data_IF_428507666444
#
_entry.id   IF_428507666444
#
_cell.length_a   1.000
_cell.length_b   1.000
_cell.length_c   1.000
_cell.angle_alpha   90.00
_cell.angle_beta   90.00
_cell.angle_gamma   90.00
#
_symmetry.space_group_name_H-M   'P 1'
#
loop_
_entity.id
_entity.type
_entity.pdbx_description
1 polymer ?
#
# COMPACT_ATOMS: atom_id res chain seq x y z
N UNK A 1 0.01 -61.69 0.44
CA UNK A 1 0.80 -60.45 -0.02
C UNK A 1 -0.17 -59.77 -0.10
N UNK A 2 -0.81 -58.83 0.15
CA UNK A 2 -2.02 -57.84 -0.22
C UNK A 2 -1.14 -56.70 -0.53
N UNK A 3 -1.37 -56.32 -1.54
CA UNK A 3 -1.00 -55.46 -2.02
C UNK A 3 -1.75 -54.15 -1.77
N UNK A 4 -1.16 -53.09 -1.03
CA UNK A 4 -1.99 -51.74 -0.52
C UNK A 4 -2.08 -50.08 -1.17
N UNK A 5 -1.84 -50.16 -2.27
CA UNK A 5 -2.30 -49.19 -2.81
C UNK A 5 -2.37 -47.70 -2.19
N UNK A 6 -1.53 -47.25 -1.73
CA UNK A 6 -2.36 -45.85 -1.16
C UNK A 6 -2.96 -44.79 -2.48
N UNK A 7 -4.03 -44.36 -2.05
CA UNK A 7 -4.08 -42.67 -3.14
C UNK A 7 -3.57 -41.74 -2.62
N UNK A 8 -2.85 -41.66 -4.00
CA UNK A 8 -2.02 -40.25 -3.71
C UNK A 8 -3.40 -39.26 -3.24
N UNK A 9 -3.36 -38.93 -2.55
CA UNK A 9 -4.48 -37.50 -2.32
C UNK A 9 -3.84 -36.14 -2.81
N UNK A 10 -3.97 -36.34 -4.40
CA UNK A 10 -4.43 -35.09 -5.11
C UNK A 10 -4.28 -33.52 -3.48
N UNK A 11 -3.61 -33.01 -3.24
CA UNK A 11 -3.67 -31.82 -2.60
C UNK A 11 -4.00 -30.72 -4.00
N UNK A 12 -4.72 -30.97 -4.19
CA UNK A 12 -5.55 -29.61 -5.00
C UNK A 12 -5.50 -28.58 -4.27
N UNK A 13 -3.95 -27.63 -3.98
CA UNK A 13 -4.16 -26.53 -3.53
C UNK A 13 -5.14 -25.54 -4.16
N UNK A 14 -6.40 -25.37 -3.37
CA UNK A 14 -7.35 -24.46 -3.40
C UNK A 14 -6.06 -23.49 -3.33
N UNK A 15 -6.07 -23.01 -4.29
CA UNK A 15 -5.57 -21.28 -4.26
C UNK A 15 -7.03 -20.84 -4.22
N UNK A 16 -6.75 -20.44 -3.04
CA UNK A 16 -8.00 -19.16 -3.02
C UNK A 16 -8.24 -18.00 -4.00
N UNK A 17 -9.55 -18.35 -5.25
CA UNK A 17 -9.95 -17.66 -5.39
C UNK A 17 -9.71 -16.20 -4.83
N UNK A 18 -9.23 -15.86 -5.28
CA UNK A 18 -9.19 -14.01 -4.73
C UNK A 18 -11.02 -13.47 -5.37
N UNK A 19 -11.88 -13.92 -4.70
CA UNK A 19 -13.06 -13.11 -5.20
C UNK A 19 -12.51 -11.33 -5.12
N UNK A 20 -12.76 -10.80 -6.71
CA UNK A 20 -12.65 -9.29 -6.85
C UNK A 20 -13.86 -8.83 -5.78
N UNK A 21 -12.81 -8.19 -4.73
CA UNK A 21 -14.10 -7.69 -3.34
C UNK A 21 -14.13 -6.57 -3.92
N UNK A 22 -13.75 -5.69 -4.78
CA UNK A 22 -14.49 -4.51 -5.13
C UNK A 22 -14.22 -4.32 -6.21
N UNK A 23 -14.11 -5.34 -7.76
CA UNK A 23 -14.03 -5.09 -9.04
C UNK A 23 -14.70 -3.75 -9.48
N UNK A 24 -15.53 -3.07 -8.97
CA UNK A 24 -16.39 -1.63 -8.99
C UNK A 24 -15.01 -0.65 -8.39
N UNK A 25 -14.29 -0.75 -7.85
CA UNK A 25 -13.51 0.26 -7.27
C UNK A 25 -12.31 -0.03 -8.61
N UNK A 26 -11.40 -1.33 -8.62
CA UNK A 26 -10.41 -1.44 -9.66
C UNK A 26 -10.87 -0.65 -11.21
N UNK A 27 -12.33 -1.09 -11.49
CA UNK A 27 -12.72 0.04 -12.91
C UNK A 27 -12.62 1.26 -12.37
N UNK A 28 -13.53 2.05 -11.61
CA UNK A 28 -13.55 3.26 -11.19
C UNK A 28 -12.35 3.89 -11.41
N UNK A 29 -11.01 3.10 -10.79
CA UNK A 29 -9.51 3.79 -10.46
C UNK A 29 -8.87 3.38 -12.05
N UNK A 30 -9.22 2.67 -12.55
CA UNK A 30 -8.78 2.02 -14.36
C UNK A 30 -9.36 3.34 -15.19
N UNK A 31 -10.42 3.43 -14.84
CA UNK A 31 -11.24 4.84 -16.03
C UNK A 31 -10.99 6.08 -15.53
N UNK A 32 -10.43 6.16 -14.15
CA UNK A 32 -10.01 7.32 -13.87
C UNK A 32 -8.66 8.21 -14.32
N UNK A 33 -7.56 6.30 -13.96
CA UNK A 33 -6.12 7.10 -14.57
C UNK A 33 -6.09 6.88 -16.23
N UNK A 34 -7.10 6.77 -17.11
CA UNK A 34 -7.51 6.25 -18.02
C UNK A 34 -8.12 7.77 -18.80
N UNK A 35 -8.84 8.58 -18.39
CA UNK A 35 -8.87 10.04 -18.43
C UNK A 35 -7.90 10.87 -18.23
N UNK A 36 -7.06 10.64 -17.28
CA UNK A 36 -6.30 12.04 -17.04
C UNK A 36 -5.34 11.88 -17.41
N UNK A 37 -4.43 10.26 -17.50
CA UNK A 37 -3.00 10.19 -17.73
C UNK A 37 -2.70 8.28 -18.43
N UNK A 38 -3.56 8.19 -19.17
CA UNK A 38 -3.53 6.94 -19.81
C UNK A 38 -2.34 6.16 -20.02
N UNK A 39 -1.22 6.78 -20.08
CA UNK A 39 0.04 6.03 -19.98
C UNK A 39 0.59 5.68 -18.56
N UNK A 40 -0.11 5.95 -17.94
CA UNK A 40 0.12 5.22 -15.98
C UNK A 40 -0.05 3.48 -16.24
N UNK A 41 -1.23 3.70 -16.75
CA UNK A 41 -1.56 1.91 -16.96
C UNK A 41 -0.46 1.57 -18.04
N UNK A 42 0.32 1.93 -18.23
CA UNK A 42 1.33 0.86 -18.52
C UNK A 42 2.35 0.19 -17.57
N UNK A 43 2.38 1.04 -16.16
CA UNK A 43 3.56 1.09 -15.47
C UNK A 43 2.31 0.00 -14.06
N UNK A 44 1.18 -0.31 -14.48
CA UNK A 44 0.15 -0.47 -13.37
C UNK A 44 -1.15 -1.17 -14.18
N UNK A 45 -1.09 -2.55 -12.95
CA UNK A 45 -2.36 -3.35 -13.26
C UNK A 45 -3.23 -3.60 -12.23
N UNK A 46 -4.45 -3.52 -12.33
CA UNK A 46 -5.30 -3.46 -11.19
C UNK A 46 -6.13 -4.67 -11.18
N UNK A 47 -6.57 -5.03 -9.97
CA UNK A 47 -7.32 -7.06 -10.18
C UNK A 47 -6.89 -7.94 -11.36
N UNK A 48 -5.66 -7.70 -11.78
CA UNK A 48 -5.18 -8.48 -12.58
C UNK A 48 -4.28 -9.33 -12.23
N UNK A 49 -4.38 -10.88 -12.54
CA UNK A 49 -3.27 -11.35 -11.57
C UNK A 49 -2.08 -11.64 -12.02
N UNK A 50 -1.24 -11.21 -10.64
CA UNK A 50 0.00 -11.31 -11.19
C UNK A 50 0.91 -12.38 -11.48
N UNK A 51 2.05 -11.94 -12.40
CA UNK A 51 2.77 -12.75 -12.60
C UNK A 51 3.63 -13.46 -11.70
N UNK A 52 4.25 -14.53 -11.90
CA UNK A 52 4.91 -15.76 -10.98
C UNK A 52 6.23 -15.22 -10.98
N UNK A 53 6.98 -14.35 -11.04
CA UNK A 53 8.12 -13.41 -10.98
C UNK A 53 7.99 -11.90 -10.10
N UNK A 54 6.75 -11.92 -9.91
CA UNK A 54 6.22 -10.20 -9.06
C UNK A 54 6.03 -11.11 -7.67
N UNK A 55 7.09 -9.65 -7.10
CA UNK A 55 7.43 -9.68 -5.65
C UNK A 55 6.93 -8.58 -5.08
N UNK A 56 6.38 -8.84 -3.52
CA UNK A 56 5.77 -8.38 -2.41
C UNK A 56 7.46 -7.06 -1.95
N UNK A 57 6.58 -5.84 -1.52
CA UNK A 57 7.81 -5.26 -0.53
C UNK A 57 8.65 -5.97 0.39
N UNK A 58 7.92 -6.89 0.87
CA UNK A 58 8.02 -7.85 2.01
C UNK A 58 9.45 -8.95 1.62
N UNK A 59 8.92 -9.23 0.39
CA UNK A 59 9.88 -10.53 -0.84
C UNK A 59 11.24 -10.10 -1.50
N UNK A 60 10.77 -8.74 -2.29
CA UNK A 60 12.54 -8.10 -2.70
C UNK A 60 13.10 -7.31 -1.81
N UNK A 61 12.14 -6.39 -1.14
CA UNK A 61 13.18 -6.21 0.08
C UNK A 61 14.07 -7.05 1.39
N UNK A 62 13.99 -8.06 0.95
CA UNK A 62 15.03 -9.22 1.63
C UNK A 62 16.54 -8.84 1.37
N UNK A 63 17.07 -8.73 1.82
CA UNK A 63 18.89 -8.86 1.71
C UNK A 63 19.14 -9.55 0.63
N UNK A 64 18.62 -10.62 -0.02
CA UNK A 64 18.92 -11.50 -0.72
C UNK A 64 18.84 -11.23 -2.05
N UNK A 65 17.58 -11.08 -2.27
CA UNK A 65 16.31 -10.59 -3.39
C UNK A 65 17.29 -9.20 -3.54
N UNK A 66 17.24 -7.78 -2.89
CA UNK A 66 17.54 -6.81 -3.08
C UNK A 66 19.23 -6.68 -3.51
N UNK A 67 19.85 -7.73 -3.03
CA UNK A 67 21.42 -7.56 -3.33
C UNK A 67 21.27 -8.28 -5.11
N UNK A 68 20.70 -9.41 -5.14
CA UNK A 68 20.50 -9.62 -6.65
C UNK A 68 19.67 -8.79 -7.76
N UNK A 69 18.90 -7.74 -7.28
CA UNK A 69 18.29 -6.62 -8.00
C UNK A 69 19.36 -6.02 -8.61
N UNK A 70 19.54 -5.49 -7.44
CA UNK A 70 21.03 -4.25 -7.32
C UNK A 70 21.82 -4.78 -8.27
N UNK A 71 22.10 -6.06 -8.07
CA UNK A 71 24.04 -6.54 -9.19
C UNK A 71 22.99 -6.65 -10.77
N UNK A 72 22.21 -6.97 -10.83
CA UNK A 72 21.80 -6.82 -12.04
C UNK A 72 21.71 -5.74 -12.87
N UNK A 73 21.18 -4.80 -11.67
CA UNK A 73 20.99 -3.42 -12.32
C UNK A 73 22.22 -2.64 -12.52
N UNK A 74 23.23 -3.41 -11.44
CA UNK A 74 24.82 -2.82 -11.45
C UNK A 74 25.31 -3.17 -12.83
N UNK A 75 25.10 -4.39 -13.22
CA UNK A 75 25.68 -4.97 -14.43
C UNK A 75 25.43 -4.16 -15.95
N UNK A 76 24.22 -3.95 -15.88
CA UNK A 76 23.18 -3.12 -16.72
C UNK A 76 23.65 -1.53 -17.21
N UNK A 77 23.96 -1.08 -15.90
CA UNK A 77 24.35 0.73 -15.90
C UNK A 77 26.03 0.40 -16.30
N UNK A 78 26.68 -0.39 -15.72
CA UNK A 78 28.15 0.09 -15.73
C UNK A 78 28.67 -1.29 -16.93
N UNK A 79 27.61 -1.84 -17.71
CA UNK A 79 28.24 -2.76 -19.19
C UNK A 79 28.73 -2.26 -20.03
N UNK A 80 29.22 -0.85 -20.24
CA UNK A 80 29.93 -0.10 -21.02
C UNK A 80 31.23 0.55 -20.91
N UNK A 81 31.45 0.53 -19.42
CA UNK A 81 32.24 0.86 -18.32
C UNK A 81 32.53 -0.18 -17.63
N UNK A 82 33.76 -0.99 -17.84
CA UNK A 82 34.15 -2.21 -17.27
C UNK A 82 35.15 -2.04 -16.47
N UNK A 83 35.69 -0.51 -16.74
CA UNK A 83 37.48 -0.24 -15.44
C UNK A 83 36.31 0.87 -14.95
N UNK A 84 34.97 1.33 -14.71
CA UNK A 84 34.45 2.43 -13.80
C UNK A 84 34.51 1.37 -12.49
N UNK A 85 34.86 2.53 -11.08
CA UNK A 85 34.48 1.68 -9.81
C UNK A 85 33.13 1.65 -9.71
N UNK A 86 32.63 0.70 -9.21
CA UNK A 86 30.90 0.57 -8.96
C UNK A 86 30.42 1.51 -7.81
N UNK A 87 29.52 2.74 -7.43
CA UNK A 87 29.15 3.12 -6.82
C UNK A 87 27.93 2.79 -6.39
N UNK A 88 27.74 1.83 -4.93
CA UNK A 88 26.84 1.40 -4.33
C UNK A 88 25.89 2.26 -3.90
N UNK A 89 26.12 3.44 -3.51
CA UNK A 89 25.30 4.46 -3.09
C UNK A 89 24.40 5.40 -4.37
N UNK A 90 24.97 5.68 -5.19
CA UNK A 90 24.15 6.27 -6.25
C UNK A 90 23.60 5.52 -6.75
N UNK A 91 24.16 4.38 -7.13
CA UNK A 91 23.12 3.25 -7.79
C UNK A 91 21.89 2.72 -6.83
N UNK A 92 22.05 2.60 -5.69
CA UNK A 92 20.58 2.30 -5.16
C UNK A 92 19.17 3.77 -4.92
N UNK A 93 20.19 4.79 -5.12
CA UNK A 93 19.45 5.86 -5.51
C UNK A 93 18.19 5.97 -6.83
N UNK A 94 19.49 5.85 -7.80
CA UNK A 94 19.26 5.59 -9.02
C UNK A 94 18.05 4.87 -9.43
N UNK A 95 18.14 3.57 -8.69
CA UNK A 95 17.16 2.46 -8.74
C UNK A 95 15.93 2.61 -8.05
N UNK A 96 15.76 3.11 -6.91
CA UNK A 96 14.76 3.62 -5.88
C UNK A 96 13.77 4.79 -6.65
N UNK A 97 14.45 6.05 -7.69
CA UNK A 97 13.66 6.81 -8.56
C UNK A 97 12.83 5.67 -9.65
N UNK A 98 13.30 4.21 -9.99
CA UNK A 98 12.53 3.94 -10.92
C UNK A 98 10.92 3.52 -10.16
N UNK A 99 11.39 2.55 -9.01
CA UNK A 99 10.49 2.32 -7.99
C UNK A 99 9.50 3.17 -7.63
N UNK A 100 9.72 4.35 -6.88
CA UNK A 100 8.91 5.25 -6.77
C UNK A 100 8.24 6.06 -7.68
N UNK A 101 9.09 6.28 -8.47
CA UNK A 101 8.44 7.04 -9.80
C UNK A 101 7.75 6.50 -10.67
N UNK A 102 7.58 5.50 -10.84
CA UNK A 102 6.61 4.65 -11.18
C UNK A 102 5.59 4.55 -10.31
N UNK A 103 5.62 3.83 -9.22
CA UNK A 103 4.41 3.68 -8.64
C UNK A 103 3.46 4.67 -8.16
N UNK A 104 4.40 5.94 -7.91
CA UNK A 104 3.58 6.94 -7.03
C UNK A 104 2.49 7.52 -7.28
N UNK A 105 2.80 8.36 -8.36
CA UNK A 105 1.88 9.07 -9.64
C UNK A 105 0.75 8.61 -9.63
N UNK A 106 0.51 6.93 -10.50
CA UNK A 106 -0.72 6.18 -10.59
C UNK A 106 -1.63 6.12 -9.25
N UNK A 107 -0.54 5.88 -7.83
CA UNK A 107 -1.17 5.92 -6.29
C UNK A 107 -2.08 6.99 -6.13
N UNK A 108 -0.70 8.20 -6.40
CA UNK A 108 -1.77 9.60 -5.85
C UNK A 108 -2.48 10.27 -6.42
N UNK A 109 -3.04 9.56 -7.95
CA UNK A 109 -3.96 10.27 -8.51
C UNK A 109 -5.20 9.36 -8.31
N UNK A 110 -5.15 7.99 -8.00
CA UNK A 110 -6.06 6.97 -7.42
C UNK A 110 -6.71 7.98 -6.01
N UNK A 111 -5.86 8.15 -5.04
CA UNK A 111 -5.92 8.21 -3.85
C UNK A 111 -6.65 9.99 -3.56
N UNK A 112 -5.90 11.02 -4.77
CA UNK A 112 -6.81 12.02 -4.77
C UNK A 112 -8.20 12.14 -5.62
N UNK A 113 -8.86 11.09 -6.22
CA UNK A 113 -10.01 11.11 -7.08
C UNK A 113 -11.28 10.61 -6.85
N UNK A 114 -10.63 8.74 -6.27
CA UNK A 114 -11.61 7.98 -5.67
C UNK A 114 -12.24 8.49 -4.31
N UNK A 115 -13.56 8.53 -4.59
CA UNK A 115 -14.86 8.85 -3.08
C UNK A 115 -14.29 7.61 -1.99
N UNK A 116 -13.85 6.43 -2.27
CA UNK A 116 -13.41 5.29 -1.46
C UNK A 116 -12.15 5.63 -1.39
N UNK A 117 -11.30 4.64 -0.32
CA UNK A 117 -10.05 5.17 -0.20
C UNK A 117 -9.42 3.72 -0.24
N UNK A 118 -8.41 3.34 -0.97
CA UNK A 118 -7.57 2.60 -1.71
C UNK A 118 -7.30 2.05 -0.27
N UNK A 119 -7.01 0.51 -0.20
CA UNK A 119 -5.68 0.26 1.03
C UNK A 119 -4.62 0.02 0.40
N UNK A 120 -3.78 1.07 1.02
CA UNK A 120 -2.01 1.02 0.51
C UNK A 120 -1.61 0.38 0.93
N UNK A 121 -1.87 -1.05 1.56
CA UNK A 121 -1.09 -1.77 2.75
C UNK A 121 -0.27 -2.82 1.45
N UNK A 122 1.27 -2.80 2.03
CA UNK A 122 2.08 -3.38 1.05
C UNK A 122 1.96 -4.88 0.58
N UNK A 123 1.47 -5.43 1.18
CA UNK A 123 0.88 -6.43 0.88
C UNK A 123 0.08 -7.01 -0.69
N UNK A 124 -0.54 -5.60 -1.15
CA UNK A 124 -1.42 -5.76 -2.14
C UNK A 124 -0.59 -5.13 -3.43
N UNK A 125 0.97 -5.17 -2.95
CA UNK A 125 1.27 -4.53 -4.32
C UNK A 125 2.55 -5.12 -4.40
N UNK A 126 2.63 -6.35 -5.98
CA UNK A 126 3.25 -6.92 -6.34
C UNK A 126 4.31 -5.87 -7.34
N UNK A 127 5.72 -6.02 -7.21
CA UNK A 127 6.11 -5.09 -8.43
C UNK A 127 6.98 -6.38 -9.01
N UNK A 128 7.15 -5.95 -10.32
CA UNK A 128 7.52 -6.97 -11.31
C UNK A 128 8.81 -6.01 -12.16
N UNK A 129 9.56 -6.74 -12.28
CA UNK A 129 11.24 -6.51 -12.22
C UNK A 129 11.73 -6.86 -14.11
N UNK A 130 12.04 -5.53 -14.39
CA UNK A 130 12.99 -5.96 -15.99
C UNK A 130 13.94 -6.31 -15.75
N UNK A 131 14.23 -6.71 -16.61
CA UNK A 131 15.51 -8.13 -17.14
C UNK A 131 17.02 -7.17 -16.53
N UNK A 132 16.73 -6.08 -16.65
CA UNK A 132 17.95 -5.16 -16.19
C UNK A 132 17.63 -4.65 -14.85
N UNK A 133 17.15 -5.43 -13.63
CA UNK A 133 16.88 -5.11 -12.02
C UNK A 133 15.89 -4.43 -11.64
N UNK A 134 15.57 -3.06 -12.49
CA UNK A 134 14.86 -2.21 -12.10
C UNK A 134 13.14 -2.30 -12.12
N UNK A 135 12.47 -1.74 -11.20
CA UNK A 135 10.97 -2.15 -11.54
C UNK A 135 10.59 -1.86 -12.80
N UNK A 136 9.57 -2.29 -13.35
CA UNK A 136 8.70 -2.37 -14.31
C UNK A 136 7.47 -1.96 -14.38
N UNK A 137 6.56 -2.72 -13.53
CA UNK A 137 5.08 -2.99 -13.65
C UNK A 137 5.28 -3.29 -11.98
N UNK A 138 3.60 -2.90 -11.61
CA UNK A 138 3.27 -2.76 -10.35
C UNK A 138 1.41 -3.35 -10.42
N UNK A 139 1.55 -4.49 -10.23
CA UNK A 139 0.12 -5.41 -9.90
C UNK A 139 -0.52 -5.70 -8.41
N UNK A 140 -1.35 -4.63 -8.90
CA UNK A 140 -2.36 -4.31 -7.03
C UNK A 140 -3.55 -4.98 -6.96
N UNK A 141 -3.90 -5.64 -5.94
CA UNK A 141 -4.95 -6.46 -5.21
C UNK A 141 -5.59 -4.90 -4.80
N UNK A 142 -6.78 -5.01 -5.52
CA UNK A 142 -7.39 -3.32 -5.43
C UNK A 142 -8.73 -3.49 -4.17
N UNK A 143 -8.34 -3.11 -2.71
CA UNK A 143 -8.98 -3.08 -1.94
C UNK A 143 -9.58 -1.93 -1.06
N UNK A 144 -10.97 -1.70 -0.80
CA UNK A 144 -10.95 -0.62 0.01
C UNK A 144 -10.85 -0.87 1.36
N UNK A 145 -10.31 0.45 1.79
CA UNK A 145 -9.62 0.97 3.09
C UNK A 145 -10.78 1.13 4.06
N UNK A 146 -11.20 -0.06 4.43
CA UNK A 146 -12.64 0.29 5.36
C UNK A 146 -12.32 0.83 6.91
N UNK A 147 -11.19 0.87 6.92
CA UNK A 147 -10.87 1.31 8.52
C UNK A 147 -10.71 2.99 8.57
N UNK A 148 -10.50 3.55 7.14
CA UNK A 148 -10.88 4.99 7.04
C UNK A 148 -12.29 5.37 7.02
N UNK A 149 -13.07 4.12 6.94
CA UNK A 149 -14.44 4.81 6.20
C UNK A 149 -15.07 4.98 7.63
N UNK A 150 -14.74 4.12 8.52
CA UNK A 150 -15.24 3.98 9.73
C UNK A 150 -15.28 5.62 10.83
N UNK A 151 -14.18 5.96 10.17
CA UNK A 151 -12.96 7.34 10.89
C UNK A 151 -14.19 8.30 9.98
N UNK A 152 -14.50 8.78 9.37
CA UNK A 152 -15.23 9.83 8.80
C UNK A 152 -16.71 9.56 8.91
N UNK A 153 -17.33 8.06 8.64
CA UNK A 153 -18.41 8.36 9.18
C UNK A 153 -19.10 8.44 10.99
N UNK A 154 -18.37 7.97 11.58
CA UNK A 154 -18.55 8.55 13.39
C UNK A 154 -17.86 9.52 13.39
N UNK A 155 -17.12 10.72 12.74
CA UNK A 155 -16.94 11.94 12.92
C UNK A 155 -18.67 12.56 12.29
N UNK A 156 -19.28 12.22 11.14
CA UNK A 156 -20.45 12.89 10.37
C UNK A 156 -21.91 12.32 11.80
N UNK A 157 -21.32 10.80 12.25
CA UNK A 157 -22.32 10.73 13.29
C UNK A 157 -22.25 11.90 14.89
N UNK A 158 -21.72 12.55 14.87
CA UNK A 158 -21.24 13.44 16.47
C UNK A 158 -21.78 14.34 17.11
N UNK A 159 -22.67 14.91 15.94
CA UNK A 159 -23.48 15.76 16.06
C UNK A 159 -25.18 15.83 16.33
N UNK A 160 -25.75 15.10 16.80
CA UNK A 160 -26.94 14.84 16.85
C UNK A 160 -27.36 13.98 18.69
N UNK A 161 -27.39 14.71 19.51
CA UNK A 161 -28.36 15.08 20.57
C UNK A 161 -27.90 15.52 21.91
N UNK A 162 -28.16 17.03 21.70
CA UNK A 162 -28.61 17.41 23.04
C UNK A 162 -30.22 18.17 23.36
N UNK A 163 -30.58 17.78 24.20
CA UNK A 163 -32.23 18.46 24.39
C UNK A 163 -31.90 19.51 25.40
N UNK A 164 -31.99 21.02 24.91
CA UNK A 164 -32.24 21.77 26.06
C UNK A 164 -33.29 21.47 26.99
N UNK A 165 -33.39 21.80 28.17
CA UNK A 165 -34.16 21.97 29.13
C UNK A 165 -33.98 23.27 29.95
N UNK A 166 -34.18 24.72 29.80
CA UNK A 166 -33.55 25.28 30.61
C UNK A 166 -34.26 25.51 32.09
N UNK A 167 -34.01 26.82 32.89
CA UNK A 167 -34.05 27.47 33.75
C UNK A 167 -34.39 26.81 35.32
N UNK A 168 -33.61 27.94 36.69
CA UNK A 168 -34.14 27.39 37.84
C UNK A 168 -33.10 27.92 38.59
N UNK A 169 -33.14 29.24 39.01
CA UNK A 169 -32.76 29.79 40.58
C UNK A 169 -31.94 29.44 41.70
N UNK A 170 -31.01 30.34 41.70
CA UNK A 170 -30.90 30.73 43.16
C UNK A 170 -29.86 30.20 44.46
N UNK A 171 -28.56 30.61 44.89
CA UNK A 171 -28.21 30.58 45.77
C UNK A 171 -26.91 30.24 45.87
N UNK A 172 -25.85 29.76 47.02
CA UNK A 172 -25.74 30.60 47.57
C UNK A 172 -23.83 31.20 47.75
N UNK A 173 -23.37 32.07 48.15
CA UNK A 173 -22.40 32.28 48.90
C UNK A 173 -21.41 31.22 49.36
N UNK A 174 -20.32 30.86 49.17
CA UNK A 174 -19.01 31.10 50.32
C UNK A 174 -17.57 30.98 49.87
N UNK A 175 -16.82 31.43 50.92
CA UNK A 175 -15.64 31.30 50.37
C UNK A 175 -14.62 30.86 50.98
N UNK A 176 -13.15 31.09 50.32
CA UNK A 176 -12.18 30.40 50.55
C UNK A 176 -10.99 30.32 49.38
N UNK A 177 -9.98 31.14 49.33
CA UNK A 177 -8.75 31.07 49.89
C UNK A 177 -7.63 29.82 50.15
N UNK A 178 -6.53 30.11 49.61
CA UNK A 178 -5.39 29.13 49.56
C UNK A 178 -5.84 27.54 48.57
N UNK A 179 -4.63 27.93 47.88
CA UNK A 179 -3.13 27.62 47.43
C UNK A 179 -2.52 27.21 46.17
N UNK A 180 -1.73 28.75 46.17
CA UNK A 180 -0.73 28.75 45.28
C UNK A 180 0.57 28.34 46.29
N UNK A 181 1.46 27.89 45.06
CA UNK A 181 2.88 27.16 45.43
C UNK A 181 2.83 26.04 46.18
N UNK A 182 3.43 24.95 45.54
CA UNK A 182 4.85 24.80 44.90
C UNK A 182 5.01 23.75 44.47
N UNK A 183 6.16 24.07 43.37
CA UNK A 183 7.16 22.87 42.68
C UNK A 183 7.70 23.20 41.75
N UNK A 184 8.89 23.28 41.32
CA UNK A 184 9.67 23.68 40.52
C UNK A 184 11.08 23.22 41.32
N UNK A 185 11.79 22.16 41.75
CA UNK A 185 13.02 22.01 41.75
C UNK A 185 13.92 21.31 40.26
#
# INVERSE_FOLDING_TARGET
MAYRSAPLYEDVIWRTHLQPQDAGLAQAVRATIAEHREHLLEFIRLDEPAPLNAMTLAQWSSPNALSSLLAVYSDHIYRNQPTMIRENKPLISLWAQWYIGLMVPPLMLALLTQEKALDVSPEHFHAEFHETGRAACFWVDVCEDKKRNTTFAAAANGKVNQPGAGSGCAGTRSDRRDQRQTYLE
#
